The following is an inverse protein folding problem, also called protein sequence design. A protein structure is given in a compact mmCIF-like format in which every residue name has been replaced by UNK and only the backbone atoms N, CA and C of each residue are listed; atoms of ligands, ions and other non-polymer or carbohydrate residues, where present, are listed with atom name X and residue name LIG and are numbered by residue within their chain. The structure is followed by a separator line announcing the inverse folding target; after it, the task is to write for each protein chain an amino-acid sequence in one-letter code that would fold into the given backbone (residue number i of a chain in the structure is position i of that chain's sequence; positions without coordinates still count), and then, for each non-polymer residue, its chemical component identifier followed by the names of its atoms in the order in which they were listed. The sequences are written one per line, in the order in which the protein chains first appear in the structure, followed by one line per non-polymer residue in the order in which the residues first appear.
data_IF_883683420661
#
_entry.id   IF_883683420661
#
_cell.length_a   1.000
_cell.length_b   1.000
_cell.length_c   1.000
_cell.angle_alpha   90.00
_cell.angle_beta   90.00
_cell.angle_gamma   90.00
#
_symmetry.space_group_name_H-M   'P 1'
#
loop_
_entity.id
_entity.type
_entity.pdbx_description
1 polymer ?
#
# COMPACT_ATOMS: atom_id res chain seq x y z
N UNK A 1 -1.08 12.95 -5.05
CA UNK A 1 -1.47 12.01 -3.80
C UNK A 1 -1.55 10.35 -4.63
N UNK A 2 -1.66 9.29 -3.85
CA UNK A 2 -1.33 8.27 -4.35
C UNK A 2 -2.94 7.31 -3.39
N UNK A 3 -3.68 6.61 -4.22
CA UNK A 3 -4.86 6.13 -3.53
C UNK A 3 -4.62 4.29 -3.40
N UNK A 4 -3.25 4.30 -3.17
CA UNK A 4 -3.04 2.61 -2.53
C UNK A 4 -2.36 1.73 -3.42
N UNK A 5 -2.06 0.19 -3.08
CA UNK A 5 -1.53 -0.67 -3.74
C UNK A 5 0.07 -0.13 -4.42
N UNK A 6 0.61 0.15 -3.30
CA UNK A 6 1.79 1.29 -3.24
C UNK A 6 2.95 0.18 -3.80
N UNK A 7 3.08 -1.29 -3.61
CA UNK A 7 3.44 -2.29 -3.22
C UNK A 7 3.36 -2.98 -4.58
N UNK A 8 2.69 -4.14 -4.52
CA UNK A 8 1.58 -5.03 -5.41
C UNK A 8 2.67 -4.92 -6.72
N UNK A 9 3.12 -6.03 -7.03
CA UNK A 9 3.58 -6.24 -8.42
C UNK A 9 4.84 -7.10 -8.63
N UNK A 10 5.51 -7.36 -9.86
CA UNK A 10 6.60 -7.97 -9.68
C UNK A 10 8.12 -7.38 -10.21
N UNK A 11 7.92 -6.42 -9.74
CA UNK A 11 8.78 -5.59 -10.33
C UNK A 11 9.52 -4.97 -9.03
N UNK A 12 9.49 -3.95 -8.78
CA UNK A 12 10.54 -3.33 -7.86
C UNK A 12 9.80 -2.83 -6.37
N UNK A 13 8.97 -3.95 -5.44
CA UNK A 13 8.78 -3.16 -4.67
C UNK A 13 9.06 -2.26 -3.75
N UNK A 14 10.46 -2.35 -3.44
CA UNK A 14 11.03 -1.81 -2.19
C UNK A 14 11.65 -0.34 -2.51
N UNK A 15 12.33 -0.60 -3.62
CA UNK A 15 12.51 1.01 -4.82
C UNK A 15 11.30 1.65 -4.60
N UNK A 16 10.27 1.17 -4.68
CA UNK A 16 8.85 1.95 -4.80
C UNK A 16 8.70 2.70 -3.76
N UNK A 17 8.57 1.47 -2.83
CA UNK A 17 8.42 2.04 -1.21
C UNK A 17 9.09 2.65 -0.89
N UNK A 18 10.46 2.87 -0.66
CA UNK A 18 11.39 3.99 -0.46
C UNK A 18 11.46 5.50 -1.33
N UNK A 19 10.79 5.27 -2.26
CA UNK A 19 11.07 6.40 -3.51
C UNK A 19 9.52 7.05 -2.84
N UNK A 20 7.93 6.27 -2.85
CA UNK A 20 7.17 6.69 -1.69
C UNK A 20 7.15 7.29 -0.78
N UNK A 21 8.01 6.97 0.13
CA UNK A 21 8.46 7.40 1.46
C UNK A 21 9.40 8.75 1.50
N UNK A 22 10.32 9.05 0.57
CA UNK A 22 10.70 9.99 -0.16
C UNK A 22 10.15 10.91 -0.20
N UNK A 23 9.22 11.00 -1.48
CA UNK A 23 8.51 12.21 -1.74
C UNK A 23 7.23 12.42 -1.28
N UNK A 24 7.23 11.98 0.37
CA UNK A 24 5.67 12.35 1.47
C UNK A 24 4.59 12.68 0.78
N UNK A 25 4.42 11.95 -0.74
CA UNK A 25 2.95 12.15 -0.59
C UNK A 25 1.92 11.88 0.10
N UNK A 26 0.47 12.56 0.36
CA UNK A 26 -0.89 11.99 0.64
C UNK A 26 -0.83 10.89 0.12
N UNK A 27 -1.34 9.36 0.78
CA UNK A 27 -1.19 8.17 0.05
C UNK A 27 -2.16 7.47 1.11
N UNK A 28 -2.76 7.22 1.04
CA UNK A 28 -3.56 5.85 1.78
C UNK A 28 -3.27 4.16 1.51
N UNK A 29 -3.25 3.49 2.31
CA UNK A 29 -3.26 2.13 1.81
C UNK A 29 -4.00 1.20 1.00
N UNK A 30 -3.98 0.66 0.34
CA UNK A 30 -4.95 -0.35 -0.79
C UNK A 30 -5.10 -1.51 0.11
N UNK A 31 -6.13 -2.39 -0.48
CA UNK A 31 -6.19 -3.68 -0.14
C UNK A 31 -4.53 -4.93 -0.06
N UNK A 32 -4.57 -4.77 -1.69
CA UNK A 32 -2.76 -5.55 -1.68
C UNK A 32 -1.91 -4.97 -0.64
N UNK A 33 -1.92 -3.46 -0.57
CA UNK A 33 -0.67 -3.33 1.18
C UNK A 33 -0.96 -4.06 2.32
N UNK A 34 -2.42 -3.81 2.61
CA UNK A 34 -3.07 -4.68 3.95
C UNK A 34 -2.41 -6.22 3.67
N UNK A 35 -2.60 -7.03 2.31
CA UNK A 35 -2.59 -8.07 2.36
C UNK A 35 -1.36 -8.31 2.61
N UNK A 36 0.05 -7.71 1.82
CA UNK A 36 1.74 -7.61 1.74
C UNK A 36 1.88 -7.83 3.52
N UNK A 37 1.46 -6.40 4.20
CA UNK A 37 1.71 -6.64 5.48
C UNK A 37 1.40 -8.04 6.38
N UNK A 38 0.32 -8.51 6.24
CA UNK A 38 -0.89 -9.52 6.75
C UNK A 38 0.16 -10.65 6.84
N UNK A 39 1.15 -10.94 5.61
CA UNK A 39 1.21 -11.92 4.90
C UNK A 39 -0.02 -12.94 4.61
N UNK A 40 -0.42 -12.68 4.33
CA UNK A 40 -1.91 -13.56 3.67
C UNK A 40 -2.25 -13.18 2.36
N UNK A 41 -2.08 -14.52 1.93
CA UNK A 41 -1.76 -14.38 0.41
C UNK A 41 -2.75 -15.59 -0.26
N UNK A 42 -3.44 -15.65 -1.24
CA UNK A 42 -4.31 -16.38 -2.00
C UNK A 42 -2.91 -16.97 -2.45
N UNK A 43 -3.49 -18.62 -2.95
CA UNK A 43 -2.46 -19.54 -3.61
C UNK A 43 -1.58 -19.02 -4.87
N UNK A 44 -2.70 -18.21 -5.20
CA UNK A 44 -2.63 -17.40 -6.56
C UNK A 44 -2.03 -16.19 -6.78
N UNK A 45 -1.65 -15.61 -5.35
CA UNK A 45 -1.19 -14.44 -5.59
C UNK A 45 0.15 -14.26 -5.23
N UNK A 46 0.82 -14.53 -6.50
CA UNK A 46 2.49 -14.59 -6.42
C UNK A 46 3.11 -13.04 -6.59
N UNK A 47 2.50 -11.99 -6.95
CA UNK A 47 3.04 -11.03 -6.96
C UNK A 47 2.85 -10.00 -5.47
N UNK A 48 2.21 -10.36 -4.44
CA UNK A 48 2.17 -9.72 -3.26
C UNK A 48 3.08 -10.79 -2.50
N UNK A 49 3.27 -11.67 -2.43
CA UNK A 49 4.23 -12.89 -1.89
C UNK A 49 5.32 -12.05 -2.36
N UNK A 50 5.66 -11.78 -3.71
CA UNK A 50 7.52 -11.09 -4.04
C UNK A 50 6.95 -10.21 -3.83
N UNK A 51 6.28 -9.36 -3.10
CA UNK A 51 6.55 -7.83 -2.48
C UNK A 51 6.70 -8.08 -1.06
N UNK A 52 5.93 -8.93 -0.28
CA UNK A 52 6.15 -9.37 1.19
C UNK A 52 8.01 -9.77 1.17
N UNK A 53 8.59 -10.48 0.50
CA UNK A 53 9.51 -11.30 0.67
C UNK A 53 10.64 -9.94 0.06
N UNK A 54 10.48 -9.03 -0.33
CA UNK A 54 11.45 -7.89 -1.24
C UNK A 54 11.44 -6.85 -0.15
N UNK A 55 10.24 -6.43 0.60
CA UNK A 55 10.24 -5.53 1.46
C UNK A 55 11.17 -5.42 2.64
N UNK A 56 12.23 -4.66 2.89
CA UNK A 56 13.01 -4.39 4.17
C UNK A 56 11.41 -3.84 4.93
N UNK A 57 12.46 -3.92 6.60
CA UNK A 57 11.20 -4.08 7.58
C UNK A 57 11.35 -2.76 7.79
N UNK A 58 12.26 -1.26 7.30
CA UNK A 58 11.70 0.17 6.87
C UNK A 58 10.89 0.49 6.00
N UNK A 59 10.49 -0.63 5.24
CA UNK A 59 9.65 -0.35 4.03
C UNK A 59 8.71 -0.83 4.71
N UNK A 60 8.33 -1.83 5.21
CA UNK A 60 7.69 -2.49 5.83
C UNK A 60 6.82 -1.88 6.70
N UNK A 61 7.45 -1.24 8.02
CA UNK A 61 7.06 0.02 8.84
C UNK A 61 6.89 0.79 8.32
N UNK A 62 7.06 1.90 7.00
CA UNK A 62 6.80 3.26 6.50
C UNK A 62 4.85 2.46 5.91
N UNK A 63 4.97 1.24 5.79
CA UNK A 63 3.80 0.85 5.05
C UNK A 63 2.65 0.65 6.00
N UNK A 64 2.92 0.24 6.71
CA UNK A 64 1.85 0.38 8.40
C UNK A 64 1.46 1.76 8.55
N UNK A 65 2.17 2.81 8.52
CA UNK A 65 2.02 4.14 8.60
C UNK A 65 0.89 4.88 7.91
N UNK A 66 0.44 4.51 6.43
CA UNK A 66 -0.21 4.83 5.46
C UNK A 66 -2.16 4.17 6.26
N UNK A 67 -2.79 5.68 6.49
CA UNK A 67 -4.04 5.46 6.43
C UNK A 67 -4.94 4.74 5.36
N UNK A 68 -6.15 3.84 6.13
CA UNK A 68 -7.14 3.29 5.10
C UNK A 68 -7.86 4.41 4.22
N UNK A 69 -8.01 5.65 4.65
CA UNK A 69 -8.67 7.16 4.67
C UNK A 69 -7.99 8.10 4.89
N UNK A 70 -8.16 9.41 3.78
CA UNK A 70 -7.53 10.22 4.15
C UNK A 70 -8.67 11.33 3.19
N UNK A 71 -8.11 13.01 4.75
CA UNK A 71 -8.78 14.15 4.04
C UNK A 71 -7.86 15.15 3.64
N UNK A 72 -7.16 15.00 3.05
CA UNK A 72 -6.01 16.52 2.60
C UNK A 72 -6.81 17.72 2.94
N UNK A 73 -8.06 18.52 2.68
CA UNK A 73 -8.95 19.24 2.96
C UNK A 73 -10.08 18.64 3.17
N UNK A 74 -11.33 19.53 3.34
CA UNK A 74 -12.49 19.51 3.63
C UNK A 74 -13.42 19.33 2.10
N UNK A 75 -12.94 18.94 1.05
CA UNK A 75 -14.04 18.58 0.25
C UNK A 75 -13.33 17.83 -0.71
N UNK A 76 -12.25 17.21 -0.40
CA UNK A 76 -11.51 15.91 -0.97
C UNK A 76 -11.24 14.76 -0.10
N UNK A 77 -11.78 13.91 -0.17
CA UNK A 77 -12.14 12.29 0.37
C UNK A 77 -11.03 11.67 -0.16
N UNK A 78 -10.32 10.38 0.29
CA UNK A 78 -9.03 9.29 -0.51
C UNK A 78 -9.54 8.31 0.38
N UNK A 79 -10.01 7.41 -0.84
CA UNK A 79 -9.66 5.97 -0.15
C UNK A 79 -9.22 4.99 -0.88
N UNK A 80 -8.99 3.59 -1.02
CA UNK A 80 -8.87 2.85 -1.44
C UNK A 80 -10.16 2.02 -2.29
N UNK A 81 -10.61 1.82 -3.07
CA UNK A 81 -11.58 1.26 -3.56
C UNK A 81 -13.21 2.30 -3.12
N UNK A 82 -13.79 2.18 -2.31
CA UNK A 82 -14.72 2.75 -1.68
C UNK A 82 -14.39 2.66 -0.20
N UNK A 83 -15.51 3.93 0.67
CA UNK A 83 -14.87 4.65 1.98
C UNK A 83 -15.23 3.09 2.70
N UNK A 84 -16.35 2.13 2.65
CA UNK A 84 -16.62 1.39 3.63
C UNK A 84 -15.54 -0.20 2.78
N UNK A 85 -14.95 -0.22 1.72
CA UNK A 85 -14.32 -1.32 1.56
C UNK A 85 -13.61 -1.28 0.48
N UNK A 86 -12.34 -1.52 0.98
CA UNK A 86 -11.34 -1.54 -0.02
C UNK A 86 -10.90 -3.25 -0.78
N UNK A 87 -12.10 -3.42 -1.23
CA UNK A 87 -11.49 -4.95 -1.71
C UNK A 87 -12.70 -5.33 -2.84
N UNK A 88 -13.50 -3.96 -3.25
CA UNK A 88 -14.64 -3.79 -4.76
C UNK A 88 -14.01 -3.86 -6.03
#
# INVERSE_FOLDING_TARGET
MNLGDCVSGPLWPEETAQLLNELGWPIVHGNHDRGVLEGNFAPDNLTDKFAADCLTTKSTSWLKTLPAELWPDDEIHLCHGTPENDNC
#
